data_IF_936217369713
#
_entry.id   IF_936217369713
#
_cell.length_a   1.000
_cell.length_b   1.000
_cell.length_c   1.000
_cell.angle_alpha   90.00
_cell.angle_beta   90.00
_cell.angle_gamma   90.00
#
_symmetry.space_group_name_H-M   'P 1'
#
loop_
_entity.id
_entity.type
_entity.pdbx_description
1 polymer ?
#
# COMPACT_ATOMS: atom_id res chain seq x y z
N UNK A 1 10.89 -10.76 18.14
CA UNK A 1 9.75 -10.42 16.86
C UNK A 1 9.96 -9.62 15.54
N UNK A 2 10.85 -10.11 14.59
CA UNK A 2 10.40 -8.96 13.21
C UNK A 2 9.28 -8.98 13.00
N UNK A 3 9.38 -7.58 12.97
CA UNK A 3 7.83 -6.98 12.28
C UNK A 3 8.12 -7.48 11.08
N UNK A 4 6.89 -7.53 10.05
CA UNK A 4 7.02 -7.51 9.19
C UNK A 4 7.57 -6.17 8.23
N UNK A 5 8.40 -6.08 6.99
CA UNK A 5 9.05 -5.19 6.89
C UNK A 5 8.24 -4.01 5.85
N UNK A 6 7.02 -4.67 5.66
CA UNK A 6 5.87 -3.39 5.13
C UNK A 6 5.48 -2.56 6.33
N UNK A 7 5.28 -3.43 7.39
CA UNK A 7 4.95 -2.20 9.05
C UNK A 7 5.79 -1.41 9.52
N UNK A 8 7.34 -0.99 8.29
CA UNK A 8 7.94 -0.50 9.19
C UNK A 8 8.82 0.69 7.68
N UNK A 9 8.25 0.64 6.25
CA UNK A 9 9.18 0.95 5.17
C UNK A 9 8.26 1.99 4.56
N UNK A 10 6.91 1.83 4.56
CA UNK A 10 6.33 2.72 3.48
C UNK A 10 6.47 2.77 1.99
N UNK A 11 7.37 2.23 1.72
CA UNK A 11 7.82 1.96 0.25
C UNK A 11 6.99 2.14 -0.88
N UNK A 12 5.96 0.97 -0.88
CA UNK A 12 4.99 0.30 -1.85
C UNK A 12 3.61 1.63 -1.90
N UNK A 13 3.47 1.98 -0.44
CA UNK A 13 2.29 3.55 -0.03
C UNK A 13 2.66 4.32 -0.73
N UNK A 14 4.05 4.30 -1.11
CA UNK A 14 4.49 5.85 -1.49
C UNK A 14 4.83 5.54 -2.75
N UNK A 15 4.69 4.64 -3.67
CA UNK A 15 5.34 4.54 -4.93
C UNK A 15 4.22 3.78 -6.07
N UNK A 16 3.14 3.46 -5.90
CA UNK A 16 2.35 2.64 -6.39
C UNK A 16 0.92 3.13 -6.53
N UNK A 17 0.21 2.97 -7.56
CA UNK A 17 -1.82 3.69 -7.65
C UNK A 17 -2.15 2.01 -7.53
N UNK A 18 -3.16 1.84 -6.61
CA UNK A 18 -3.82 0.61 -6.00
C UNK A 18 -5.23 1.53 -6.19
N UNK A 19 -5.40 0.32 -7.53
CA UNK A 19 -6.96 -0.07 -7.69
C UNK A 19 -7.18 -1.22 -7.12
N UNK A 20 -8.81 -1.18 -7.03
CA UNK A 20 -9.38 -2.72 -6.35
C UNK A 20 -10.93 -2.53 -6.58
N UNK A 21 -11.36 -3.84 -6.44
CA UNK A 21 -12.62 -3.72 -6.64
C UNK A 21 -13.65 -2.75 -5.30
N UNK A 22 -14.42 -2.56 -5.73
CA UNK A 22 -15.48 -1.80 -5.06
C UNK A 22 -15.75 -2.53 -3.83
N UNK A 23 -16.09 -3.64 -3.93
CA UNK A 23 -16.57 -4.79 -3.44
C UNK A 23 -15.83 -4.87 -2.38
N UNK A 24 -14.77 -4.23 -2.04
CA UNK A 24 -13.78 -4.46 -0.85
C UNK A 24 -13.85 -3.21 -0.38
N UNK A 25 -14.98 -2.50 -0.78
CA UNK A 25 -14.66 -1.04 0.74
C UNK A 25 -15.76 -1.53 1.30
N UNK A 26 -16.15 -1.16 2.44
CA UNK A 26 -16.71 -0.96 3.58
C UNK A 26 -18.15 -0.57 3.22
N UNK A 27 -18.29 0.42 1.93
CA UNK A 27 -19.78 0.75 1.95
C UNK A 27 -20.18 -0.79 0.90
N UNK A 28 -19.79 -1.34 0.42
CA UNK A 28 -20.00 -2.51 -0.34
C UNK A 28 -19.79 -3.90 0.61
N UNK A 29 -19.66 -3.71 1.75
CA UNK A 29 -19.79 -4.92 2.74
C UNK A 29 -17.91 -5.31 2.74
N UNK A 30 -16.85 -4.91 2.19
CA UNK A 30 -15.36 -5.28 2.38
C UNK A 30 -15.26 -4.41 3.71
N UNK A 31 -13.42 -4.34 3.64
CA UNK A 31 -12.86 -4.16 4.99
C UNK A 31 -12.28 -2.44 4.82
N UNK A 32 -12.14 -2.38 3.43
CA UNK A 32 -11.58 -1.16 2.75
C UNK A 32 -12.30 0.21 3.55
N UNK A 33 -11.28 1.10 4.72
CA UNK A 33 -12.09 1.99 4.94
C UNK A 33 -13.26 3.28 4.11
N UNK A 34 -13.81 3.69 3.96
CA UNK A 34 -14.88 4.70 2.95
C UNK A 34 -13.91 5.41 2.90
N UNK A 35 -13.51 6.12 4.13
CA UNK A 35 -12.39 7.79 4.08
C UNK A 35 -11.39 7.45 3.50
N UNK A 36 -10.72 6.58 3.00
CA UNK A 36 -9.21 6.07 1.99
C UNK A 36 -9.70 5.85 0.95
N UNK A 37 -10.61 5.32 0.15
CA UNK A 37 -10.79 4.91 -1.15
C UNK A 37 -11.82 6.12 -1.76
N UNK A 38 -11.96 6.03 -3.06
CA UNK A 38 -12.82 6.55 -4.30
C UNK A 38 -13.37 5.82 -4.76
N UNK A 39 -14.45 5.62 -5.51
CA UNK A 39 -14.96 5.10 -6.79
C UNK A 39 -14.42 5.70 -7.89
N UNK A 40 -13.91 5.22 -8.94
CA UNK A 40 -13.06 5.56 -9.96
C UNK A 40 -14.40 5.11 -11.28
N UNK A 41 -14.67 3.39 -10.95
CA UNK A 41 -16.28 3.00 -11.81
C UNK A 41 -16.45 2.60 -10.86
N UNK A 42 -18.12 2.19 -11.79
CA UNK A 42 -18.88 1.22 -11.21
C UNK A 42 -18.46 -0.06 -10.40
N UNK A 43 -17.46 -0.49 -11.04
CA UNK A 43 -16.78 -1.79 -10.36
C UNK A 43 -15.38 -1.87 -9.69
N UNK A 44 -14.25 -0.48 -9.83
CA UNK A 44 -13.11 0.16 -9.49
C UNK A 44 -13.29 1.02 -8.62
N UNK A 45 -12.95 0.77 -7.08
CA UNK A 45 -12.18 1.75 -6.70
C UNK A 45 -10.39 1.63 -6.50
N UNK A 46 -10.50 3.52 -6.06
CA UNK A 46 -9.03 3.52 -5.90
C UNK A 46 -8.52 4.04 -3.99
N UNK A 47 -7.41 3.43 -3.58
CA UNK A 47 -6.85 4.36 -2.64
C UNK A 47 -6.39 6.21 -3.04
N UNK A 48 -6.76 6.47 -2.26
CA UNK A 48 -6.83 8.26 -1.98
C UNK A 48 -5.29 8.67 -2.12
N UNK A 49 -5.22 9.52 -3.10
CA UNK A 49 -3.99 9.92 -2.81
C UNK A 49 -2.56 8.99 -3.88
N UNK A 50 -3.31 7.77 -4.35
CA UNK A 50 -2.41 7.00 -5.12
C UNK A 50 -2.52 6.78 -6.65
N UNK A 51 -3.09 8.02 -7.32
CA UNK A 51 -3.14 8.97 -8.69
C UNK A 51 -2.91 9.89 -8.65
N UNK A 52 -1.40 10.49 -7.82
CA UNK A 52 -0.46 11.54 -8.34
C UNK A 52 0.57 11.11 -8.64
N UNK A 53 1.26 11.72 -9.71
CA UNK A 53 2.99 11.81 -10.41
C UNK A 53 3.47 11.30 -9.15
N UNK A 54 3.45 11.69 -8.12
CA UNK A 54 4.41 11.39 -6.75
C UNK A 54 3.32 10.51 -5.67
N UNK A 55 2.93 9.26 -6.33
CA UNK A 55 1.89 8.30 -5.05
C UNK A 55 2.11 9.00 -3.69
N UNK A 56 1.35 9.13 -3.12
CA UNK A 56 1.16 8.88 -1.79
C UNK A 56 -0.10 8.05 -0.75
N UNK A 57 -0.33 7.34 -0.66
CA UNK A 57 -1.70 6.53 -0.76
C UNK A 57 -2.34 7.60 0.82
N UNK A 58 -3.37 7.40 1.25
CA UNK A 58 -4.07 8.30 2.40
C UNK A 58 -4.05 7.20 3.52
N UNK A 59 -3.39 6.19 3.82
CA UNK A 59 -3.52 5.26 4.72
C UNK A 59 -1.74 5.12 5.15
N UNK A 60 -0.92 6.08 4.22
CA UNK A 60 0.42 5.74 4.61
C UNK A 60 0.89 7.07 5.97
N UNK A 61 1.34 6.15 7.31
CA UNK A 61 1.73 7.21 8.33
C UNK A 61 3.33 6.96 8.43
N UNK A 62 3.37 7.87 8.85
CA UNK A 62 4.75 8.55 9.36
C UNK A 62 5.45 8.97 7.88
N UNK A 63 7.04 8.98 7.94
CA UNK A 63 7.51 9.32 6.82
C UNK A 63 8.66 8.32 6.46
N UNK A 64 8.52 7.74 4.84
CA UNK A 64 9.01 6.93 4.24
C UNK A 64 10.63 6.91 4.29
N UNK A 65 11.38 6.12 4.78
CA UNK A 65 12.61 6.37 5.00
C UNK A 65 13.03 6.75 6.43
N UNK A 66 11.87 6.84 7.46
CA UNK A 66 12.20 6.78 8.65
C UNK A 66 11.59 5.72 9.70
N UNK A 67 10.65 6.12 9.56
CA UNK A 67 9.22 5.49 10.11
C UNK A 67 8.51 5.19 9.38
N UNK A 68 7.42 4.52 9.01
CA UNK A 68 6.16 4.24 8.17
C UNK A 68 5.60 3.13 8.39
N UNK A 69 4.45 2.94 8.11
CA UNK A 69 3.59 2.43 8.35
C UNK A 69 2.25 2.61 7.19
N UNK A 70 1.68 1.19 6.82
CA UNK A 70 -0.10 1.39 6.38
C UNK A 70 -0.83 1.57 7.58
N UNK A 71 -1.44 2.49 7.94
CA UNK A 71 -2.44 2.62 8.88
C UNK A 71 -3.57 2.01 8.89
N UNK A 72 -3.58 0.46 7.72
CA UNK A 72 -4.91 -0.10 7.80
C UNK A 72 -4.13 -1.50 7.57
N UNK A 73 -3.27 -1.74 7.65
CA UNK A 73 -2.46 -3.20 7.41
C UNK A 73 -3.30 -4.33 7.72
N UNK A 74 -4.03 -4.25 8.30
CA UNK A 74 -5.23 -5.60 8.33
C UNK A 74 -6.53 -5.53 7.71
N UNK A 75 -6.86 -3.80 6.88
CA UNK A 75 -7.70 -4.02 6.57
C UNK A 75 -7.49 -3.18 4.59
N UNK A 76 -5.83 -4.15 4.42
CA UNK A 76 -5.54 -3.41 2.73
C UNK A 76 -6.80 -4.17 2.47
N UNK A 77 -6.88 -3.61 1.01
CA UNK A 77 -7.50 -3.95 -0.30
C UNK A 77 -6.11 -5.08 -1.28
N UNK A 78 -6.68 -6.21 -1.41
CA UNK A 78 -6.47 -7.35 -2.24
C UNK A 78 -4.79 -6.96 -2.85
N UNK A 79 -4.64 -5.90 -3.76
CA UNK A 79 -3.74 -6.02 -4.52
C UNK A 79 -2.43 -5.39 -3.07
N UNK A 80 -2.72 -4.49 -2.16
CA UNK A 80 -1.84 -4.84 -0.99
C UNK A 80 -1.44 -6.19 -0.05
N UNK A 81 -2.41 -6.70 0.01
CA UNK A 81 -1.85 -8.24 0.17
C UNK A 81 -1.60 -8.99 -0.22
N UNK A 82 -1.46 -9.11 -1.62
CA UNK A 82 -1.26 -9.90 -2.39
C UNK A 82 0.62 -9.50 -2.88
N UNK A 83 0.57 -8.45 -2.53
CA UNK A 83 1.87 -7.50 -2.37
C UNK A 83 3.42 -8.32 -2.07
N UNK A 84 4.01 -9.28 -2.70
CA UNK A 84 5.16 -9.69 -2.43
C UNK A 84 6.36 -8.83 -1.59
N UNK A 85 6.73 -9.08 -0.12
CA UNK A 85 7.72 -8.37 0.09
C UNK A 85 9.21 -8.56 -0.33
N UNK A 86 9.98 -7.93 -1.05
CA UNK A 86 11.42 -8.86 -1.22
C UNK A 86 11.29 -8.58 -2.87
N UNK A 87 9.93 -8.63 -3.54
CA UNK A 87 9.64 -8.63 -5.08
C UNK A 87 10.40 -7.69 -6.26
N UNK A 88 11.05 -7.96 -7.14
CA UNK A 88 11.67 -7.17 -7.77
C UNK A 88 11.40 -5.90 -8.04
N UNK A 89 9.36 -5.15 -7.87
CA UNK A 89 8.88 -4.62 -7.84
C UNK A 89 8.99 -3.82 -6.10
N UNK A 90 8.78 -4.77 -4.94
CA UNK A 90 9.11 -4.24 -3.75
C UNK A 90 10.28 -3.24 -3.76
N UNK A 91 11.44 -4.00 -4.15
CA UNK A 91 12.83 -3.71 -4.36
C UNK A 91 12.84 -2.53 -5.07
N UNK A 92 12.32 -2.48 -6.23
CA UNK A 92 12.23 -1.03 -6.92
C UNK A 92 12.11 -0.08 -6.56
N UNK A 93 10.56 0.11 -5.50
CA UNK A 93 9.76 0.63 -4.93
C UNK A 93 10.56 1.47 -3.50
N UNK A 94 11.06 0.56 -2.85
CA UNK A 94 12.97 0.66 -2.21
C UNK A 94 13.90 1.52 -2.11
N UNK A 95 14.14 1.35 -3.66
CA UNK A 95 15.13 1.96 -4.42
C UNK A 95 14.47 3.43 -4.35
N UNK A 96 13.99 3.94 -5.01
CA UNK A 96 12.85 5.28 -4.97
C UNK A 96 12.83 6.17 -3.53
N UNK A 97 13.59 5.59 -2.54
CA UNK A 97 13.26 6.10 -1.39
C UNK A 97 14.36 5.86 -0.63
N UNK A 98 15.48 5.24 -1.22
CA UNK A 98 16.70 5.33 -0.75
C UNK A 98 16.84 4.19 0.47
N UNK A 99 15.96 3.29 0.14
CA UNK A 99 15.69 2.07 1.42
C UNK A 99 16.93 0.77 1.21
N UNK A 100 17.54 0.21 1.76
CA UNK A 100 18.60 -1.26 1.20
C UNK A 100 16.97 -2.30 0.62
N UNK A 101 17.57 -2.80 -0.16
CA UNK A 101 16.58 -3.85 -0.87
C UNK A 101 16.50 -5.05 0.66
N UNK A 102 15.51 -6.00 0.55
CA UNK A 102 15.18 -7.14 0.83
C UNK A 102 15.91 -8.31 0.39
N UNK A 103 16.24 -9.43 1.08
CA UNK A 103 17.11 -10.44 0.39
C UNK A 103 16.35 -11.30 -0.14
N UNK A 104 15.34 -11.13 -1.06
CA UNK A 104 14.45 -12.92 -1.22
C UNK A 104 12.93 -12.36 -0.34
N UNK A 105 12.16 -13.15 -1.10
CA UNK A 105 10.54 -12.94 -0.48
C UNK A 105 10.90 -13.10 0.89
N UNK A 106 9.92 -12.46 1.78
CA UNK A 106 9.87 -11.83 3.16
C UNK A 106 8.46 -12.55 3.35
N UNK A 107 8.13 -14.19 3.91
CA UNK A 107 6.93 -14.87 4.50
C UNK A 107 6.80 -14.09 5.36
#
# INVERSE_FOLDING_TARGET
MTLHPCLSCGACCASFRVDFSVHETEDLGGSVPRGLAVEVTEHTARMRGTDHARPRCAALTGQVGQRAACGIYEWRPSPCREFEAGSEACNRARRRYQLPPLDGPVL
#
